data_IF_163734290203
#
_entry.id   IF_163734290203
#
_cell.length_a   1.000
_cell.length_b   1.000
_cell.length_c   1.000
_cell.angle_alpha   90.00
_cell.angle_beta   90.00
_cell.angle_gamma   90.00
#
_symmetry.space_group_name_H-M   'P 1'
#
loop_
_entity.id
_entity.type
_entity.pdbx_description
1 polymer ?
#
# COMPACT_ATOMS: atom_id res chain seq x y z
N UNK A 1 14.04 15.66 -33.51
CA UNK A 1 13.00 16.01 -32.39
C UNK A 1 13.26 14.76 -30.94
N UNK A 2 13.43 15.09 -29.94
CA UNK A 2 13.38 14.04 -28.96
C UNK A 2 12.14 13.05 -29.02
N UNK A 3 13.17 11.53 -28.83
CA UNK A 3 12.02 10.85 -29.01
C UNK A 3 11.48 10.55 -27.66
N UNK A 4 10.65 11.22 -26.51
CA UNK A 4 9.94 11.74 -26.25
C UNK A 4 8.57 10.55 -25.98
N UNK A 5 8.82 9.55 -24.66
CA UNK A 5 7.53 8.92 -24.51
C UNK A 5 7.30 8.85 -23.17
N UNK A 6 6.16 8.07 -22.82
CA UNK A 6 5.82 8.16 -21.11
C UNK A 6 5.11 6.23 -21.15
N UNK A 7 5.39 5.46 -20.41
CA UNK A 7 4.65 4.82 -19.91
C UNK A 7 3.32 4.61 -19.13
N UNK A 8 2.32 4.53 -19.76
CA UNK A 8 1.13 4.79 -19.27
C UNK A 8 0.37 3.65 -18.69
N UNK A 9 0.71 2.50 -19.03
CA UNK A 9 0.26 0.98 -18.79
C UNK A 9 1.29 0.01 -18.56
N UNK A 10 1.55 -0.32 -17.23
CA UNK A 10 1.91 -1.15 -16.74
C UNK A 10 2.10 -1.54 -15.07
N UNK A 11 2.60 -3.05 -15.02
CA UNK A 11 2.13 -3.74 -14.00
C UNK A 11 3.10 -4.43 -13.10
N UNK A 12 3.25 -3.98 -11.80
CA UNK A 12 3.87 -4.21 -10.91
C UNK A 12 3.78 -5.64 -9.98
N UNK A 13 4.32 -6.16 -9.15
CA UNK A 13 4.23 -7.05 -9.00
C UNK A 13 3.23 -7.08 -7.57
N UNK A 14 2.78 -5.96 -7.70
CA UNK A 14 1.33 -5.73 -6.73
C UNK A 14 0.05 -6.20 -7.20
N UNK A 15 0.01 -6.30 -9.26
CA UNK A 15 -0.82 -7.43 -9.76
C UNK A 15 -0.48 -8.82 -9.56
N UNK A 16 -1.20 -9.07 -8.46
CA UNK A 16 -0.88 -10.16 -7.59
C UNK A 16 -1.08 -11.06 -8.65
N UNK A 17 0.03 -12.19 -8.60
CA UNK A 17 0.13 -13.46 -9.55
C UNK A 17 0.07 -13.22 -11.15
N UNK A 18 0.38 -12.16 -11.68
CA UNK A 18 0.44 -11.19 -12.91
C UNK A 18 1.69 -10.56 -13.29
N UNK A 19 1.75 -9.56 -12.51
CA UNK A 19 3.14 -8.62 -12.57
C UNK A 19 3.77 -9.14 -12.02
N UNK A 20 5.36 -8.95 -12.66
CA UNK A 20 6.48 -9.59 -11.99
C UNK A 20 7.52 -7.90 -12.11
N UNK A 21 7.71 -6.98 -12.35
CA UNK A 21 7.90 -5.99 -11.76
C UNK A 21 8.18 -5.41 -10.66
N UNK A 22 9.46 -5.28 -10.07
CA UNK A 22 9.61 -4.76 -8.46
C UNK A 22 9.66 -3.43 -8.51
N UNK A 23 9.22 -2.53 -7.91
CA UNK A 23 8.93 -1.09 -7.80
C UNK A 23 10.37 -0.62 -7.72
N UNK A 24 11.39 -0.91 -6.94
CA UNK A 24 12.57 -0.08 -6.74
C UNK A 24 13.29 0.15 -7.99
N UNK A 25 13.21 -1.61 -8.51
CA UNK A 25 14.22 -2.06 -9.85
C UNK A 25 14.13 -1.23 -10.99
N UNK A 26 12.15 -1.25 -11.13
CA UNK A 26 11.81 0.17 -12.13
C UNK A 26 12.12 1.82 -12.01
N UNK A 27 12.05 1.77 -10.73
CA UNK A 27 12.47 3.47 -10.64
C UNK A 27 13.64 3.62 -11.03
N UNK A 28 14.77 2.72 -10.84
CA UNK A 28 16.49 2.83 -11.64
C UNK A 28 16.12 2.32 -13.26
N UNK A 29 15.36 1.37 -13.48
CA UNK A 29 15.17 1.20 -14.73
C UNK A 29 14.78 2.44 -15.77
N UNK A 30 14.09 3.19 -14.82
CA UNK A 30 13.45 4.27 -15.66
C UNK A 30 14.40 5.53 -15.69
N UNK A 31 15.14 5.19 -14.76
CA UNK A 31 15.69 6.67 -14.50
C UNK A 31 17.29 6.35 -16.03
N UNK A 32 17.84 5.04 -15.57
CA UNK A 32 18.54 4.77 -16.84
C UNK A 32 17.82 4.98 -18.66
N UNK A 33 16.75 4.91 -18.72
CA UNK A 33 15.63 4.86 -20.19
C UNK A 33 15.91 6.66 -20.39
N UNK A 34 15.10 7.37 -19.70
CA UNK A 34 15.73 9.00 -19.71
C UNK A 34 14.32 9.42 -19.06
N UNK A 35 13.32 8.73 -18.78
CA UNK A 35 12.05 8.81 -18.81
C UNK A 35 11.96 9.99 -17.70
N UNK A 36 10.92 11.25 -18.01
CA UNK A 36 10.45 11.66 -17.16
C UNK A 36 9.34 11.72 -16.07
N UNK A 37 8.45 10.75 -16.83
CA UNK A 37 7.59 10.09 -16.24
C UNK A 37 6.92 8.77 -16.12
N UNK A 38 6.66 8.12 -15.52
CA UNK A 38 6.31 6.85 -15.70
C UNK A 38 4.90 6.59 -14.76
N UNK A 39 4.14 6.02 -15.78
CA UNK A 39 2.69 5.48 -14.55
C UNK A 39 2.65 4.19 -13.95
N UNK A 40 1.39 3.81 -12.81
CA UNK A 40 1.50 2.45 -12.30
C UNK A 40 0.15 2.11 -12.35
N UNK A 41 -0.34 1.08 -13.04
CA UNK A 41 -1.99 0.67 -13.46
C UNK A 41 -1.85 -0.78 -13.39
N UNK A 42 -1.72 -1.15 -11.61
CA UNK A 42 -2.46 -2.27 -11.08
C UNK A 42 -3.47 -2.71 -11.39
N UNK A 43 -3.62 -4.25 -11.72
CA UNK A 43 -4.69 -4.84 -11.63
C UNK A 43 -5.78 -4.56 -10.32
N UNK A 44 -7.02 -3.70 -10.73
CA UNK A 44 -8.12 -3.70 -9.87
C UNK A 44 -7.63 -3.09 -8.56
N UNK A 45 -6.33 -2.81 -8.24
CA UNK A 45 -5.86 -2.15 -6.63
C UNK A 45 -4.95 -0.96 -7.22
N UNK A 46 -4.77 -0.14 -5.93
CA UNK A 46 -3.45 0.46 -5.95
C UNK A 46 -2.42 0.22 -4.81
N UNK A 47 -2.30 -0.97 -4.89
CA UNK A 47 -1.57 -1.01 -3.26
C UNK A 47 -0.32 -0.86 -3.47
N UNK A 48 0.65 -0.44 -4.67
CA UNK A 48 2.03 0.06 -4.43
C UNK A 48 2.37 1.37 -4.82
N UNK A 49 1.01 2.02 -4.78
CA UNK A 49 1.04 3.65 -5.26
C UNK A 49 2.24 4.31 -4.47
N UNK A 50 2.10 3.99 -2.74
CA UNK A 50 2.71 4.97 -2.06
C UNK A 50 4.30 4.55 -2.61
N UNK A 51 4.54 3.38 -2.43
CA UNK A 51 6.24 2.90 -2.73
C UNK A 51 6.42 3.24 -4.14
N UNK A 52 5.88 3.37 -5.31
CA UNK A 52 5.86 4.30 -5.99
C UNK A 52 6.17 5.18 -6.16
N UNK A 53 5.26 6.03 -5.67
CA UNK A 53 5.16 7.59 -5.26
C UNK A 53 6.80 7.48 -4.88
N UNK A 54 6.93 7.12 -3.80
CA UNK A 54 8.65 7.47 -3.10
C UNK A 54 9.40 7.05 -3.86
N UNK A 55 9.65 5.67 -4.19
CA UNK A 55 11.10 5.29 -5.38
C UNK A 55 10.75 6.07 -6.83
N UNK A 56 9.89 6.73 -7.14
CA UNK A 56 9.99 7.69 -8.56
C UNK A 56 10.50 9.08 -8.40
N UNK A 57 9.97 9.51 -7.12
CA UNK A 57 10.67 11.00 -6.83
C UNK A 57 12.09 10.46 -6.06
N UNK A 58 12.49 9.60 -5.74
CA UNK A 58 13.93 9.09 -5.27
C UNK A 58 14.57 9.65 -6.30
N UNK A 59 13.93 8.85 -7.55
CA UNK A 59 15.38 9.03 -8.65
C UNK A 59 15.15 10.74 -9.95
N UNK A 60 13.96 10.96 -9.60
CA UNK A 60 13.98 12.42 -9.74
C UNK A 60 12.54 12.06 -10.94
N UNK A 61 12.30 10.94 -11.58
CA UNK A 61 11.42 10.55 -12.48
C UNK A 61 9.64 11.08 -11.64
N UNK A 62 8.97 11.31 -12.67
CA UNK A 62 7.36 12.02 -12.14
C UNK A 62 6.35 10.48 -12.19
N UNK A 63 6.04 10.66 -10.65
CA UNK A 63 4.97 8.95 -10.66
C UNK A 63 3.58 9.70 -11.38
N UNK A 64 3.09 8.72 -11.93
CA UNK A 64 1.61 9.04 -12.44
C UNK A 64 0.56 7.92 -11.79
N UNK A 65 -0.07 8.08 -11.00
CA UNK A 65 -0.68 7.50 -10.16
C UNK A 65 -1.93 6.45 -11.03
N UNK A 66 -2.13 5.27 -11.15
CA UNK A 66 -3.54 4.85 -11.42
C UNK A 66 -3.74 3.29 -11.27
N UNK A 67 -4.97 3.16 -11.96
CA UNK A 67 -5.19 1.95 -12.00
C UNK A 67 -5.51 1.13 -13.05
N UNK A 68 -5.48 -0.31 -13.52
CA UNK A 68 -6.44 -0.75 -14.32
C UNK A 68 -7.69 -1.17 -13.64
N UNK A 69 -8.53 -1.16 -13.63
CA UNK A 69 -10.14 -1.12 -13.35
C UNK A 69 -10.62 -2.70 -13.99
N UNK A 70 -10.85 -3.55 -13.05
CA UNK A 70 -11.97 -4.44 -13.69
C UNK A 70 -13.50 -3.73 -13.62
N UNK A 71 -14.10 -3.55 -15.15
CA UNK A 71 -15.05 -2.94 -15.49
C UNK A 71 -16.29 -4.03 -15.46
N UNK A 72 -17.77 -3.77 -15.16
CA UNK A 72 -18.80 -4.60 -15.74
C UNK A 72 -20.19 -3.33 -15.43
N UNK A 73 -21.52 -3.87 -16.30
CA UNK A 73 -22.05 -2.60 -16.30
C UNK A 73 -23.05 -2.68 -15.16
N UNK A 74 -22.55 -3.70 -13.99
CA UNK A 74 -23.78 -3.68 -12.80
C UNK A 74 -22.64 -4.62 -12.06
N UNK A 75 -21.96 -3.51 -10.95
CA UNK A 75 -21.20 -4.26 -9.93
C UNK A 75 -21.57 -5.71 -8.72
N UNK A 76 -22.90 -5.07 -8.88
CA UNK A 76 -24.14 -6.25 -7.90
C UNK A 76 -24.51 -7.10 -8.78
N UNK A 77 -24.28 -7.19 -10.03
CA UNK A 77 -24.46 -8.34 -10.61
C UNK A 77 -23.61 -9.82 -10.81
N UNK A 78 -24.02 -10.84 -10.04
CA UNK A 78 -22.97 -12.08 -9.58
C UNK A 78 -23.80 -13.18 -10.82
N UNK A 79 -24.03 -13.38 -12.14
CA UNK A 79 -24.67 -13.98 -12.48
C UNK A 79 -24.00 -15.71 -12.28
N UNK A 80 -24.38 -16.27 -11.42
CA UNK A 80 -25.00 -17.80 -11.31
C UNK A 80 -25.94 -18.41 -11.50
N UNK A 81 -25.23 -19.75 -12.49
CA UNK A 81 -26.21 -20.69 -12.96
C UNK A 81 -26.62 -21.07 -14.28
N UNK A 82 -25.59 -21.48 -15.00
CA UNK A 82 -25.64 -21.94 -16.46
C UNK A 82 -24.90 -21.12 -18.10
N UNK A 83 -23.88 -20.44 -17.13
CA UNK A 83 -23.06 -20.06 -18.25
C UNK A 83 -21.45 -20.74 -18.17
N UNK A 84 -21.19 -21.92 -18.79
CA UNK A 84 -19.93 -22.49 -18.39
C UNK A 84 -18.55 -21.18 -18.99
N UNK A 85 -18.61 -20.39 -18.85
CA UNK A 85 -17.63 -18.93 -18.75
C UNK A 85 -17.39 -17.95 -18.29
N UNK A 86 -16.66 -18.37 -17.39
CA UNK A 86 -15.88 -17.41 -16.79
C UNK A 86 -15.98 -15.78 -17.23
N UNK A 87 -15.68 -15.94 -18.76
CA UNK A 87 -16.03 -14.80 -19.54
C UNK A 87 -17.28 -14.55 -19.93
N UNK A 88 -18.80 -14.97 -19.55
CA UNK A 88 -19.83 -14.18 -20.04
C UNK A 88 -20.15 -13.14 -18.64
N UNK A 89 -19.18 -13.03 -17.69
CA UNK A 89 -19.31 -11.76 -16.59
C UNK A 89 -18.83 -11.47 -17.40
N UNK A 90 -18.95 -10.41 -18.64
CA UNK A 90 -17.65 -9.44 -18.85
C UNK A 90 -16.34 -8.49 -18.16
N UNK A 91 -15.45 -8.77 -17.18
CA UNK A 91 -14.23 -8.48 -16.41
C UNK A 91 -13.59 -7.73 -17.38
N UNK A 92 -14.48 -6.60 -18.09
CA UNK A 92 -13.77 -5.72 -18.79
C UNK A 92 -12.68 -4.91 -17.79
N UNK A 93 -11.47 -4.48 -19.12
CA UNK A 93 -10.24 -3.57 -18.48
C UNK A 93 -10.90 -2.03 -18.48
N UNK A 94 -10.21 -1.29 -17.57
CA UNK A 94 -10.34 0.09 -17.83
C UNK A 94 -9.10 1.08 -17.38
N UNK A 95 -8.42 1.60 -17.81
CA UNK A 95 -7.45 2.69 -17.05
C UNK A 95 -7.95 3.71 -16.99
N UNK A 96 -7.31 4.08 -15.26
CA UNK A 96 -7.96 5.31 -14.82
C UNK A 96 -6.68 6.15 -13.98
N UNK A 97 -6.53 7.32 -14.45
CA UNK A 97 -4.92 7.74 -14.03
C UNK A 97 -5.60 9.16 -13.07
N UNK A 98 -5.06 9.41 -11.97
CA UNK A 98 -5.00 10.30 -11.16
C UNK A 98 -4.75 11.75 -11.50
N UNK A 99 -5.78 12.82 -11.44
CA UNK A 99 -4.81 14.05 -12.23
C UNK A 99 -4.02 14.84 -11.23
N UNK A 100 -5.00 14.50 -10.12
CA UNK A 100 -4.50 15.76 -8.90
C UNK A 100 -5.21 14.90 -7.51
N UNK A 101 -5.03 15.54 -6.26
CA UNK A 101 -5.14 15.12 -5.26
C UNK A 101 -6.71 14.89 -5.05
N UNK A 102 -7.84 15.29 -5.85
CA UNK A 102 -9.04 14.68 -5.85
C UNK A 102 -9.41 13.32 -7.01
N UNK A 103 -8.41 13.20 -7.93
CA UNK A 103 -8.34 12.16 -8.71
C UNK A 103 -7.95 10.86 -7.58
N UNK A 104 -6.66 11.50 -7.15
CA UNK A 104 -6.12 10.11 -6.20
C UNK A 104 -7.10 10.33 -4.97
N UNK A 105 -8.03 10.62 -4.27
CA UNK A 105 -9.21 10.18 -3.71
C UNK A 105 -10.14 9.77 -4.46
N UNK A 106 -10.87 9.78 -5.43
CA UNK A 106 -11.81 9.00 -6.24
C UNK A 106 -10.97 7.32 -6.77
N UNK A 107 -9.83 7.49 -7.21
CA UNK A 107 -9.01 5.99 -7.11
C UNK A 107 -9.27 4.95 -5.72
N UNK A 108 -8.68 6.34 -4.62
CA UNK A 108 -8.92 5.32 -3.39
C UNK A 108 -10.66 4.97 -3.65
N UNK A 109 -11.76 5.38 -3.57
CA UNK A 109 -12.80 5.55 -3.30
C UNK A 109 -13.33 4.26 -4.22
N UNK A 110 -12.76 4.44 -5.52
CA UNK A 110 -12.99 2.95 -6.68
C UNK A 110 -12.47 1.69 -6.13
N UNK A 111 -11.29 1.65 -5.92
CA UNK A 111 -10.78 0.43 -5.47
C UNK A 111 -11.29 0.07 -4.04
N UNK A 112 -11.38 0.85 -2.93
CA UNK A 112 -12.35 0.29 -1.87
C UNK A 112 -13.66 -0.46 -2.61
N UNK A 113 -14.90 0.35 -3.00
CA UNK A 113 -15.46 -0.30 -3.37
C UNK A 113 -16.13 -1.11 -4.43
N UNK A 114 -14.70 -1.45 -5.09
CA UNK A 114 -14.59 -2.36 -5.97
C UNK A 114 -14.55 -3.59 -5.04
N UNK A 115 -14.11 -3.53 -4.23
CA UNK A 115 -13.59 -5.11 -3.38
C UNK A 115 -14.34 -4.91 -2.14
N UNK A 116 -15.20 -3.82 -1.60
CA UNK A 116 -16.13 -3.93 -0.68
C UNK A 116 -17.71 -4.21 -1.21
N UNK A 117 -17.60 -3.94 -2.31
CA UNK A 117 -19.33 -4.03 -3.41
C UNK A 117 -19.22 -4.98 -4.43
N UNK A 118 -18.55 -4.74 -5.54
CA UNK A 118 -17.97 -5.25 -6.58
C UNK A 118 -17.77 -6.57 -6.55
N UNK A 119 -16.77 -6.81 -5.83
CA UNK A 119 -15.86 -8.18 -5.30
C UNK A 119 -17.03 -9.40 -5.55
N UNK A 120 -16.35 -10.14 -6.77
CA UNK A 120 -17.26 -11.42 -7.09
C UNK A 120 -15.52 -12.39 -7.35
N UNK A 121 -15.48 -12.42 -8.77
CA UNK A 121 -13.98 -13.16 -8.97
C UNK A 121 -12.62 -11.89 -9.37
N UNK A 122 -13.05 -10.90 -9.22
CA UNK A 122 -12.25 -9.22 -9.15
C UNK A 122 -12.88 -8.54 -8.56
N UNK A 123 -12.35 -7.33 -8.08
CA UNK A 123 -13.09 -6.00 -7.87
C UNK A 123 -13.15 -5.31 -9.08
N UNK A 124 -14.80 -5.52 -8.95
CA UNK A 124 -15.22 -4.94 -10.12
C UNK A 124 -15.85 -3.22 -9.66
N UNK A 125 -15.30 -2.22 -11.00
CA UNK A 125 -16.48 -0.93 -10.87
C UNK A 125 -17.49 -1.28 -11.83
N UNK A 126 -18.36 -0.25 -11.57
CA UNK A 126 -19.76 0.52 -12.77
C UNK A 126 -19.68 1.24 -12.98
N UNK A 127 -20.79 1.73 -13.86
CA UNK A 127 -21.06 3.21 -14.65
C UNK A 127 -21.56 4.18 -13.55
N UNK A 128 -22.48 3.38 -12.30
CA UNK A 128 -22.84 4.23 -11.29
C UNK A 128 -21.73 4.96 -10.76
N UNK A 129 -20.40 4.15 -9.84
CA UNK A 129 -19.28 4.42 -9.70
C UNK A 129 -18.55 5.39 -10.63
N UNK A 130 -18.14 5.36 -11.90
CA UNK A 130 -17.95 5.79 -13.06
C UNK A 130 -18.21 7.73 -13.02
N UNK A 131 -19.63 7.40 -13.24
CA UNK A 131 -20.43 8.84 -13.30
C UNK A 131 -20.10 9.84 -11.75
N UNK A 132 -19.81 8.83 -10.55
CA UNK A 132 -20.20 9.26 -9.44
C UNK A 132 -18.75 9.90 -9.18
N UNK A 133 -17.64 8.91 -9.43
CA UNK A 133 -16.24 9.42 -9.05
C UNK A 133 -14.97 9.87 -10.55
N UNK A 134 -15.76 10.40 -11.74
CA UNK A 134 -14.95 10.86 -12.34
C UNK A 134 -13.78 12.05 -12.50
N UNK A 135 -14.46 12.91 -11.53
CA UNK A 135 -13.54 14.48 -11.15
C UNK A 135 -12.45 13.59 -10.78
N UNK A 136 -11.38 14.70 -11.83
CA UNK A 136 -9.83 14.62 -11.30
C UNK A 136 -9.14 13.28 -11.84
N UNK A 137 -9.88 12.60 -12.65
CA UNK A 137 -9.25 11.03 -13.41
C UNK A 137 -9.34 11.73 -14.67
N UNK A 138 -8.23 10.79 -15.65
CA UNK A 138 -7.56 9.92 -16.98
C UNK A 138 -8.63 9.07 -17.00
N UNK A 139 -9.35 8.88 -18.38
CA UNK A 139 -9.69 7.67 -18.82
C UNK A 139 -8.88 6.90 -19.72
N UNK A 140 -8.49 5.73 -19.76
CA UNK A 140 -7.52 5.26 -21.00
C UNK A 140 -8.53 3.77 -21.32
N UNK A 141 -8.90 3.27 -22.76
CA UNK A 141 -9.73 2.27 -23.07
C UNK A 141 -9.34 0.81 -23.10
N UNK A 142 -7.76 0.63 -22.02
CA UNK A 142 -7.11 -0.30 -22.16
C UNK A 142 -6.55 -1.17 -23.24
N UNK A 143 -6.48 -2.84 -22.39
CA UNK A 143 -5.83 -3.35 -23.83
C UNK A 143 -7.06 -4.27 -24.67
N UNK A 144 -6.62 -5.26 -25.00
CA UNK A 144 -7.77 -5.93 -25.87
C UNK A 144 -8.83 -6.74 -24.45
N UNK A 145 -8.43 -7.16 -23.64
CA UNK A 145 -9.71 -7.03 -22.37
C UNK A 145 -10.76 -6.01 -22.20
N UNK A 146 -10.31 -4.43 -22.78
CA UNK A 146 -10.74 -3.02 -22.32
C UNK A 146 -12.17 -3.78 -23.47
N UNK A 147 -13.17 -3.24 -23.01
CA UNK A 147 -14.64 -3.07 -23.72
C UNK A 147 -14.49 -2.80 -25.24
N UNK A 148 -14.41 -1.44 -25.30
CA UNK A 148 -13.99 -1.00 -27.14
C UNK A 148 -12.78 -1.93 -27.92
N UNK A 149 -11.61 -1.94 -27.13
CA UNK A 149 -10.58 -2.81 -28.28
C UNK A 149 -11.51 -4.47 -28.39
N UNK A 150 -12.24 -4.63 -27.17
CA UNK A 150 -12.67 -6.56 -27.12
C UNK A 150 -14.04 -6.59 -28.12
N UNK A 151 -14.86 -4.95 -28.70
CA UNK A 151 -15.86 -4.84 -29.14
C UNK A 151 -15.36 -4.72 -30.55
N UNK A 152 -14.42 -3.75 -31.08
CA UNK A 152 -13.96 -3.77 -31.93
C UNK A 152 -12.98 -4.38 -33.18
N UNK A 153 -12.22 -5.11 -31.93
CA UNK A 153 -11.86 -6.87 -32.78
C UNK A 153 -12.61 -7.69 -33.45
N UNK A 154 -14.26 -8.00 -32.73
CA UNK A 154 -15.30 -8.66 -32.91
C UNK A 154 -16.24 -7.81 -34.25
N UNK A 155 -15.43 -6.83 -34.84
CA UNK A 155 -16.43 -5.94 -35.88
C UNK A 155 -17.64 -5.35 -35.75
N UNK A 156 -17.79 -5.00 -33.92
CA UNK A 156 -19.19 -4.68 -33.37
C UNK A 156 -18.88 -3.32 -33.11
N UNK A 157 -19.04 -2.65 -34.12
CA UNK A 157 -18.26 -0.59 -34.18
C UNK A 157 -19.16 0.12 -33.52
N UNK A 158 -20.45 -0.44 -34.06
CA UNK A 158 -21.74 0.53 -33.58
C UNK A 158 -21.92 0.34 -31.87
N UNK A 159 -21.97 -0.77 -30.96
CA UNK A 159 -21.83 -1.11 -29.72
C UNK A 159 -20.74 -0.47 -29.38
N UNK A 160 -19.47 -0.65 -30.05
CA UNK A 160 -18.32 0.45 -29.60
C UNK A 160 -18.51 1.69 -29.20
N UNK A 161 -18.86 2.32 -30.44
CA UNK A 161 -19.35 3.39 -30.67
C UNK A 161 -20.42 3.90 -29.47
N UNK A 162 -21.41 3.20 -29.39
CA UNK A 162 -22.27 3.87 -28.08
C UNK A 162 -21.43 3.53 -26.82
N UNK A 163 -20.77 2.95 -26.24
CA UNK A 163 -19.83 2.78 -25.31
C UNK A 163 -18.52 3.86 -25.07
N UNK A 164 -18.01 4.21 -26.33
CA UNK A 164 -16.93 5.23 -26.61
C UNK A 164 -17.92 6.76 -26.48
N UNK A 165 -18.92 6.86 -26.85
CA UNK A 165 -19.62 8.39 -26.91
C UNK A 165 -19.77 8.01 -25.25
N UNK A 166 -20.67 7.21 -24.53
CA UNK A 166 -20.81 7.29 -22.70
C UNK A 166 -19.46 7.65 -22.25
N UNK A 167 -18.39 7.11 -22.46
CA UNK A 167 -17.40 7.59 -21.99
C UNK A 167 -16.88 9.31 -22.18
N UNK A 168 -16.70 9.32 -23.32
CA UNK A 168 -16.95 10.81 -23.76
C UNK A 168 -17.37 11.54 -23.06
N UNK A 169 -18.93 11.53 -22.97
CA UNK A 169 -19.84 11.93 -21.77
C UNK A 169 -19.57 12.30 -20.66
N UNK A 170 -18.97 11.32 -20.12
CA UNK A 170 -17.97 11.17 -18.55
C UNK A 170 -17.10 11.93 -18.47
N UNK A 171 -16.29 11.64 -19.47
CA UNK A 171 -15.00 11.90 -19.34
C UNK A 171 -14.43 13.52 -20.11
N UNK A 172 -15.05 13.86 -21.04
CA UNK A 172 -14.91 14.67 -21.87
C UNK A 172 -13.27 14.89 -22.52
N UNK A 173 -12.29 15.64 -22.28
CA UNK A 173 -11.16 15.95 -23.04
C UNK A 173 -9.92 14.95 -22.10
N UNK A 174 -11.00 14.52 -20.92
CA UNK A 174 -9.60 13.34 -20.15
C UNK A 174 -9.95 12.01 -20.73
N UNK A 175 -10.63 11.69 -21.90
CA UNK A 175 -10.53 10.49 -22.49
C UNK A 175 -9.83 10.15 -23.92
N UNK A 176 -9.25 9.28 -23.75
CA UNK A 176 -7.90 8.34 -24.59
C UNK A 176 -8.27 7.06 -25.30
N UNK A 177 -7.83 7.06 -26.18
CA UNK A 177 -7.69 5.75 -26.88
C UNK A 177 -7.12 5.00 -26.74
N UNK A 178 -6.75 3.53 -26.06
CA UNK A 178 -5.70 3.13 -26.35
C UNK A 178 -4.86 2.24 -27.41
N UNK A 179 -3.94 2.55 -27.91
CA UNK A 179 -3.46 1.69 -28.75
C UNK A 179 -2.28 0.69 -28.71
N UNK A 180 -2.00 -0.56 -28.80
CA UNK A 180 -1.22 -1.67 -28.53
C UNK A 180 -0.65 -2.15 -30.01
N UNK A 181 0.93 -2.42 -29.89
CA UNK A 181 1.85 -3.35 -31.28
C UNK A 181 1.93 -4.26 -30.59
N UNK A 182 1.09 -5.38 -30.31
CA UNK A 182 1.80 -6.75 -29.66
C UNK A 182 1.81 -8.12 -30.77
N UNK A 183 1.21 -8.34 -31.99
CA UNK A 183 1.93 -9.29 -32.50
C UNK A 183 0.40 -10.02 -33.34
N UNK A 184 -0.15 -9.27 -32.35
CA UNK A 184 -1.85 -9.65 -32.60
C UNK A 184 -2.84 -9.65 -33.33
N UNK A 185 -3.30 -10.44 -34.23
CA UNK A 185 -4.30 -10.32 -35.62
C UNK A 185 -5.32 -9.24 -34.96
N UNK A 186 -6.19 -9.88 -34.36
CA UNK A 186 -6.94 -9.59 -33.23
C UNK A 186 -6.85 -7.64 -32.73
N UNK A 187 -5.69 -7.83 -32.27
CA UNK A 187 -5.13 -6.26 -31.97
C UNK A 187 -4.70 -5.33 -33.28
N UNK A 188 -4.41 -5.94 -34.06
CA UNK A 188 -4.12 -5.08 -35.49
C UNK A 188 -5.84 -4.49 -35.81
N UNK A 189 -6.65 -5.37 -35.77
CA UNK A 189 -8.25 -5.37 -36.04
C UNK A 189 -8.76 -4.26 -35.32
N UNK A 190 -8.39 -4.37 -33.81
CA UNK A 190 -8.55 -3.56 -32.74
C UNK A 190 -8.57 -2.29 -32.90
N UNK A 191 -6.59 -1.92 -33.27
CA UNK A 191 -6.33 -0.51 -33.40
C UNK A 191 -7.31 0.19 -34.50
N UNK A 192 -7.16 -0.64 -36.21
CA UNK A 192 -7.83 0.21 -36.82
C UNK A 192 -9.43 0.67 -36.57
N UNK A 193 -9.99 -0.01 -35.90
CA UNK A 193 -11.14 0.11 -35.51
C UNK A 193 -11.54 1.06 -34.04
N UNK A 194 -10.06 1.32 -33.24
CA UNK A 194 -9.81 2.72 -32.55
C UNK A 194 -9.64 3.81 -33.32
N UNK A 195 -8.75 3.62 -33.97
CA UNK A 195 -8.20 4.78 -34.61
C UNK A 195 -9.76 5.50 -35.24
N UNK A 196 -10.47 4.73 -36.09
CA UNK A 196 -11.57 4.80 -36.88
C UNK A 196 -12.65 5.82 -36.21
N UNK A 197 -13.03 5.10 -34.74
CA UNK A 197 -13.49 5.73 -33.47
C UNK A 197 -13.07 7.08 -32.58
N UNK A 198 -11.62 6.70 -32.70
CA UNK A 198 -11.14 8.44 -31.89
C UNK A 198 -11.81 9.46 -33.18
N UNK A 199 -11.24 9.36 -34.45
CA UNK A 199 -11.74 10.42 -35.52
C UNK A 199 -13.19 10.62 -35.34
N UNK A 200 -14.46 9.45 -35.25
CA UNK A 200 -15.82 10.08 -35.36
C UNK A 200 -15.99 10.90 -33.56
N UNK A 201 -15.32 10.67 -32.64
CA UNK A 201 -15.61 11.21 -31.17
C UNK A 201 -14.53 12.22 -30.75
N UNK A 202 -13.87 12.87 -31.81
CA UNK A 202 -12.63 13.49 -31.47
C UNK A 202 -12.48 13.38 -30.50
N UNK A 203 -11.98 12.19 -30.17
CA UNK A 203 -11.20 11.38 -29.11
C UNK A 203 -9.39 11.23 -29.40
N UNK A 204 -8.63 11.70 -28.50
CA UNK A 204 -7.24 11.24 -29.04
C UNK A 204 -6.76 9.75 -28.65
N UNK A 205 -5.67 9.47 -29.62
CA UNK A 205 -5.44 7.59 -28.95
C UNK A 205 -3.90 8.01 -28.71
N UNK A 206 -3.39 7.20 -27.88
CA UNK A 206 -2.47 7.08 -26.94
C UNK A 206 -1.82 5.46 -27.07
N UNK A 207 -0.55 5.46 -27.27
CA UNK A 207 0.21 4.39 -27.62
C UNK A 207 0.80 3.92 -26.36
N UNK A 208 0.43 2.41 -25.95
CA UNK A 208 1.14 1.81 -24.91
C UNK A 208 1.73 0.56 -25.17
N UNK A 209 2.09 -0.14 -23.93
CA UNK A 209 3.12 -1.39 -24.06
C UNK A 209 2.58 -2.05 -23.32
N UNK A 210 1.58 -2.00 -22.06
CA UNK A 210 1.12 -3.13 -21.41
C UNK A 210 2.07 -3.85 -20.20
N UNK A 211 3.51 -3.16 -20.02
CA UNK A 211 4.68 -3.99 -19.51
C UNK A 211 3.96 -4.77 -18.56
N UNK A 212 4.60 -5.67 -18.14
CA UNK A 212 4.36 -6.98 -17.19
C UNK A 212 5.87 -7.19 -16.66
N UNK A 213 7.00 -7.13 -17.13
CA UNK A 213 8.05 -7.76 -16.61
C UNK A 213 9.25 -6.34 -16.84
N UNK A 214 10.51 -6.71 -16.30
CA UNK A 214 11.02 -5.48 -16.33
C UNK A 214 12.11 -5.51 -17.33
N UNK A 215 13.08 -6.72 -17.74
CA UNK A 215 13.92 -6.81 -18.83
C UNK A 215 13.10 -8.16 -19.97
N UNK A 216 13.65 -8.33 -21.16
CA UNK A 216 12.92 -8.81 -22.05
C UNK A 216 13.20 -10.49 -21.78
N UNK A 217 14.45 -10.60 -21.04
CA UNK A 217 14.69 -12.21 -20.90
C UNK A 217 13.85 -12.65 -19.12
N UNK A 218 13.22 -11.78 -18.85
CA UNK A 218 12.41 -11.93 -17.57
C UNK A 218 10.74 -12.52 -18.66
N UNK A 219 11.00 -13.14 -19.27
CA UNK A 219 9.75 -13.37 -20.19
C UNK A 219 9.36 -14.58 -19.84
N UNK A 220 10.40 -15.63 -19.45
CA UNK A 220 10.39 -16.96 -18.98
C UNK A 220 9.83 -16.91 -17.98
N UNK A 221 10.41 -15.85 -16.57
CA UNK A 221 9.99 -16.24 -15.39
C UNK A 221 8.89 -15.51 -15.76
N UNK A 222 8.05 -14.72 -16.25
CA UNK A 222 6.70 -14.28 -15.75
C UNK A 222 5.76 -15.34 -16.50
N UNK A 223 6.20 -16.22 -18.13
CA UNK A 223 5.62 -17.58 -18.00
C UNK A 223 5.13 -18.06 -16.79
N UNK A 224 6.54 -18.24 -15.72
CA UNK A 224 6.04 -18.87 -14.31
C UNK A 224 4.82 -18.69 -13.56
N UNK A 225 4.94 -17.35 -13.28
CA UNK A 225 3.59 -16.65 -12.59
C UNK A 225 2.47 -16.78 -13.17
N UNK A 226 2.24 -16.85 -14.24
CA UNK A 226 1.24 -17.30 -14.81
C UNK A 226 0.82 -18.98 -14.58
N UNK A 227 1.93 -19.93 -14.86
CA UNK A 227 1.44 -21.33 -14.47
C UNK A 227 1.08 -21.51 -13.04
N UNK A 228 1.65 -20.75 -11.92
CA UNK A 228 1.18 -20.28 -10.71
C UNK A 228 -0.70 -20.11 -10.38
N UNK A 229 -1.06 -18.71 -11.82
CA UNK A 229 -2.05 -18.27 -11.09
C UNK A 229 -2.83 -19.43 -11.88
N UNK A 230 -2.73 -20.32 -12.74
CA UNK A 230 -3.78 -20.93 -13.73
C UNK A 230 -3.56 -22.49 -12.62
N UNK A 231 -2.73 -22.38 -11.94
CA UNK A 231 -2.31 -24.27 -11.12
C UNK A 231 -1.84 -24.59 -12.10
N UNK A 232 -1.24 -24.72 -13.33
CA UNK A 232 -0.29 -25.43 -14.25
C UNK A 232 1.02 -25.83 -14.11
N UNK A 233 1.39 -26.51 -14.54
CA UNK A 233 2.98 -26.94 -14.85
C UNK A 233 2.97 -25.75 -16.12
N UNK A 234 4.38 -25.37 -16.53
CA UNK A 234 5.13 -24.78 -17.90
C UNK A 234 4.65 -25.57 -19.34
N UNK A 235 4.63 -26.81 -18.96
CA UNK A 235 4.61 -28.22 -19.73
C UNK A 235 2.80 -27.89 -20.29
N UNK A 236 1.67 -27.77 -19.10
CA UNK A 236 0.11 -27.98 -19.34
C UNK A 236 0.26 -26.58 -20.08
N UNK A 237 0.92 -25.28 -19.53
CA UNK A 237 0.15 -23.99 -19.62
C UNK A 237 0.59 -24.24 -21.51
N UNK A 238 1.67 -24.47 -22.18
CA UNK A 238 2.03 -24.30 -23.29
C UNK A 238 1.20 -25.24 -24.40
N UNK A 239 1.12 -26.61 -23.61
CA UNK A 239 0.48 -27.74 -24.42
C UNK A 239 -1.60 -27.35 -24.42
N UNK A 240 -1.82 -25.97 -23.88
CA UNK A 240 -2.92 -26.00 -23.22
C UNK A 240 -3.13 -24.74 -24.60
N UNK A 241 -2.27 -24.46 -24.84
CA UNK A 241 -2.01 -22.88 -25.41
C UNK A 241 -2.57 -22.22 -24.80
N UNK A 242 -2.14 -21.82 -23.54
CA UNK A 242 -2.33 -20.56 -22.48
C UNK A 242 -0.81 -19.56 -22.33
N UNK A 243 0.19 -20.35 -22.96
CA UNK A 243 1.32 -19.29 -23.07
C UNK A 243 1.01 -17.81 -23.33
N UNK A 244 1.64 -16.86 -22.95
CA UNK A 244 1.75 -15.93 -23.94
C UNK A 244 2.24 -15.51 -25.21
N UNK A 245 1.14 -15.99 -26.20
CA UNK A 245 1.58 -15.83 -27.24
C UNK A 245 2.27 -13.86 -27.56
N UNK A 246 2.53 -13.03 -26.90
CA UNK A 246 2.41 -11.82 -27.25
C UNK A 246 3.57 -11.59 -26.16
N UNK A 247 4.85 -11.57 -27.09
CA UNK A 247 6.33 -10.94 -26.48
C UNK A 247 6.55 -9.58 -26.54
N UNK A 248 7.35 -9.11 -25.89
CA UNK A 248 7.69 -7.60 -25.55
C UNK A 248 6.75 -7.01 -24.95
N UNK A 249 6.21 -7.77 -23.61
CA UNK A 249 5.61 -7.15 -22.24
C UNK A 249 6.72 -6.56 -21.13
N UNK A 250 8.12 -6.62 -22.09
CA UNK A 250 9.20 -5.63 -21.22
C UNK A 250 8.79 -4.14 -20.80
N UNK A 251 9.38 -3.77 -19.87
CA UNK A 251 9.37 -2.37 -19.86
C UNK A 251 10.35 -1.64 -20.65
N UNK A 252 9.71 -1.21 -21.76
CA UNK A 252 10.64 -0.66 -23.22
C UNK A 252 11.37 0.11 -22.76
N UNK A 253 12.28 0.60 -24.06
CA UNK A 253 12.89 1.96 -23.92
C UNK A 253 12.26 2.72 -24.69
N UNK A 254 12.38 4.32 -24.82
CA UNK A 254 11.60 5.43 -25.50
C UNK A 254 11.78 5.04 -27.32
N UNK A 255 13.20 4.37 -27.59
CA UNK A 255 13.60 4.02 -28.43
C UNK A 255 12.93 3.06 -29.31
N UNK A 256 12.96 1.89 -28.74
CA UNK A 256 12.23 0.69 -29.26
C UNK A 256 10.49 1.24 -29.20
N UNK A 257 10.24 1.98 -28.35
CA UNK A 257 8.50 2.43 -28.61
C UNK A 257 7.91 3.16 -29.94
N UNK A 258 9.50 4.27 -30.47
CA UNK A 258 9.17 4.74 -31.72
C UNK A 258 9.57 3.60 -32.63
N UNK A 259 10.23 3.19 -32.58
CA UNK A 259 10.42 1.90 -33.64
C UNK A 259 9.30 1.28 -33.87
N UNK A 260 8.80 0.82 -32.84
CA UNK A 260 7.33 -0.05 -32.96
C UNK A 260 6.21 0.94 -33.35
N UNK A 261 5.95 1.40 -33.15
CA UNK A 261 5.27 2.34 -33.84
C UNK A 261 4.99 3.44 -34.53
N UNK A 262 6.21 2.87 -35.56
CA UNK A 262 6.58 4.18 -36.87
C UNK A 262 5.34 3.84 -37.59
N UNK A 263 4.84 5.39 -37.99
CA UNK A 263 3.96 5.84 -38.62
C UNK A 263 2.17 6.17 -37.58
N UNK A 264 2.83 6.03 -36.40
CA UNK A 264 1.74 6.46 -34.88
C UNK A 264 2.32 7.07 -33.88
N UNK A 265 2.94 8.12 -34.74
CA UNK A 265 4.11 9.13 -33.36
C UNK A 265 3.28 9.80 -32.41
N UNK A 266 2.19 10.54 -33.33
CA UNK A 266 1.16 11.17 -32.44
C UNK A 266 0.65 10.21 -31.09
N UNK A 267 0.48 9.21 -31.66
CA UNK A 267 -0.53 8.59 -30.17
C UNK A 267 1.08 8.39 -29.33
N UNK A 268 2.27 8.30 -29.30
CA UNK A 268 3.56 8.09 -28.62
C UNK A 268 3.83 10.07 -28.36
N UNK A 269 3.28 11.13 -28.23
CA UNK A 269 2.90 12.07 -28.27
C UNK A 269 2.32 12.48 -27.27
N UNK A 270 1.10 11.95 -27.19
CA UNK A 270 -0.37 11.76 -26.93
C UNK A 270 -0.01 11.83 -25.05
N UNK A 271 0.78 10.63 -24.88
CA UNK A 271 1.27 9.79 -24.00
C UNK A 271 2.04 11.45 -22.56
N UNK A 272 2.81 12.11 -23.37
CA UNK A 272 3.11 13.41 -22.84
C UNK A 272 1.92 13.80 -22.00
N UNK A 273 1.23 13.99 -22.87
CA UNK A 273 -0.01 15.65 -22.79
C UNK A 273 -0.65 14.81 -21.37
N UNK A 274 -0.88 13.54 -21.09
CA UNK A 274 -1.45 12.54 -20.10
C UNK A 274 -0.45 12.98 -18.82
N UNK A 275 0.65 12.31 -18.83
CA UNK A 275 1.79 12.83 -18.12
C UNK A 275 1.81 14.30 -17.69
N UNK A 276 0.89 15.25 -18.29
CA UNK A 276 1.40 16.69 -18.05
C UNK A 276 0.04 17.42 -17.40
N UNK A 277 -0.75 16.61 -17.20
CA UNK A 277 -2.40 16.59 -16.82
C UNK A 277 -1.91 16.41 -14.93
N UNK A 278 -1.26 14.81 -15.30
CA UNK A 278 -0.79 14.43 -14.05
C UNK A 278 -0.01 15.13 -12.91
N UNK A 279 -0.34 15.59 -11.83
CA UNK A 279 0.09 16.27 -10.67
C UNK A 279 -0.21 16.19 -9.32
N UNK A 280 -0.05 14.93 -9.44
CA UNK A 280 -0.77 14.19 -7.82
C UNK A 280 1.02 14.60 -7.30
N UNK A 281 0.16 15.08 -5.88
CA UNK A 281 0.91 15.35 -4.70
C UNK A 281 0.61 14.52 -3.15
N UNK A 282 1.25 13.78 -2.48
CA UNK A 282 1.16 12.76 -2.02
C UNK A 282 1.82 13.58 -0.15
N UNK A 283 0.86 13.97 0.18
CA UNK A 283 0.87 14.38 1.57
C UNK A 283 1.35 13.05 2.67
N UNK A 284 2.55 13.45 2.90
CA UNK A 284 3.10 12.21 3.97
C UNK A 284 3.41 12.66 5.42
N UNK A 285 3.36 11.93 6.55
CA UNK A 285 3.57 12.58 7.79
C UNK A 285 4.41 13.82 8.08
N UNK A 286 5.77 13.83 7.15
CA UNK A 286 6.89 14.92 6.97
C UNK A 286 6.11 16.43 6.15
N UNK A 287 5.14 15.89 5.66
CA UNK A 287 4.31 17.54 5.12
C UNK A 287 3.30 17.50 5.38
N UNK A 288 2.66 17.13 6.18
CA UNK A 288 1.21 17.37 6.46
C UNK A 288 1.26 17.21 8.77
N UNK A 289 2.14 16.86 8.80
CA UNK A 289 1.77 16.43 10.00
C UNK A 289 1.01 15.03 10.31
N UNK A 290 1.10 14.45 11.77
CA UNK A 290 0.39 13.44 12.13
C UNK A 290 -1.01 13.40 12.22
N UNK A 291 -1.91 12.65 11.54
CA UNK A 291 -3.67 12.59 11.60
C UNK A 291 -3.81 11.90 12.79
N UNK A 292 -3.95 12.54 13.84
CA UNK A 292 -4.92 12.24 15.00
C UNK A 292 -6.55 12.08 14.84
N UNK A 293 -7.18 11.18 15.17
CA UNK A 293 -8.43 11.09 15.86
C UNK A 293 -8.69 12.47 16.69
N UNK A 294 -9.96 13.65 16.42
CA UNK A 294 -10.53 14.21 17.18
C UNK A 294 -10.27 13.69 18.63
N UNK A 295 -9.83 14.14 19.58
CA UNK A 295 -10.11 13.87 21.33
C UNK A 295 -11.04 14.80 21.54
N UNK A 296 -12.27 14.27 21.90
CA UNK A 296 -13.62 15.07 22.53
C UNK A 296 -13.31 14.69 24.20
N UNK A 297 -13.49 16.12 24.82
CA UNK A 297 -13.28 15.93 26.03
C UNK A 297 -14.50 15.60 26.71
N UNK A 298 -14.49 14.86 27.77
CA UNK A 298 -15.47 14.19 28.46
C UNK A 298 -16.33 15.60 29.21
N UNK A 299 -17.84 15.75 28.91
CA UNK A 299 -18.71 16.47 29.50
C UNK A 299 -18.57 17.74 28.80
N UNK A 300 -18.05 18.30 27.54
CA UNK A 300 -18.16 19.08 26.71
C UNK A 300 -19.34 18.53 25.89
N UNK A 301 -20.70 19.42 25.62
CA UNK A 301 -20.95 19.63 24.54
C UNK A 301 -20.73 20.35 22.98
N UNK A 302 -19.52 20.71 22.74
CA UNK A 302 -19.31 21.01 21.70
C UNK A 302 -17.66 20.67 21.26
N UNK A 303 -17.18 20.75 20.20
CA UNK A 303 -16.01 20.35 19.63
C UNK A 303 -15.05 20.91 20.68
N UNK A 304 -14.36 19.91 21.44
CA UNK A 304 -12.95 20.52 22.28
C UNK A 304 -11.98 20.91 21.45
N UNK A 305 -11.36 22.64 21.25
CA UNK A 305 -10.41 23.67 20.54
C UNK A 305 -8.94 22.40 20.71
N UNK A 306 -8.02 22.95 20.15
CA UNK A 306 -6.94 22.08 20.56
C UNK A 306 -6.00 23.01 21.77
N UNK A 307 -6.35 23.94 22.23
CA UNK A 307 -5.88 24.86 23.65
C UNK A 307 -6.26 24.19 24.52
N UNK A 308 -7.82 23.92 24.29
CA UNK A 308 -8.80 22.97 25.67
C UNK A 308 -7.73 21.30 26.11
N UNK A 309 -7.66 20.34 24.49
CA UNK A 309 -6.72 19.41 24.58
C UNK A 309 -5.36 20.08 25.55
N UNK A 310 -4.87 20.88 24.99
CA UNK A 310 -3.60 21.18 25.08
C UNK A 310 -3.84 21.31 27.21
N UNK A 311 -4.63 21.99 27.56
CA UNK A 311 -4.83 22.41 28.42
C UNK A 311 -5.12 20.77 29.72
N UNK A 312 -6.32 20.36 28.92
CA UNK A 312 -6.82 19.25 29.85
C UNK A 312 -5.52 18.00 29.77
N UNK A 313 -4.71 17.66 28.95
CA UNK A 313 -3.42 16.72 29.06
C UNK A 313 -2.93 17.23 30.15
N UNK A 314 -2.29 18.52 30.60
CA UNK A 314 -2.04 19.23 31.23
C UNK A 314 -2.19 19.04 33.02
N UNK A 315 -3.58 18.94 32.50
CA UNK A 315 -4.49 19.01 33.94
C UNK A 315 -3.91 17.41 34.57
N UNK A 316 -4.39 16.54 33.66
CA UNK A 316 -4.46 14.89 33.87
C UNK A 316 -2.87 14.39 34.07
N UNK A 317 -2.02 14.83 33.56
CA UNK A 317 -0.61 14.52 33.42
C UNK A 317 -0.01 14.81 34.84
N UNK A 318 -0.50 16.06 35.37
CA UNK A 318 -0.17 16.67 37.29
C UNK A 318 -0.54 16.04 37.78
N UNK A 319 -2.43 15.74 38.17
CA UNK A 319 -2.97 14.51 38.55
C UNK A 319 -2.75 13.42 38.55
N UNK A 320 -1.92 12.91 37.15
CA UNK A 320 -1.91 11.76 37.51
C UNK A 320 -0.50 11.14 38.20
N UNK A 321 0.40 12.68 38.01
CA UNK A 321 2.07 12.50 39.04
C UNK A 321 1.27 12.53 40.63
N UNK A 322 0.42 13.55 40.93
CA UNK A 322 0.09 13.57 42.63
C UNK A 322 -0.71 12.47 42.96
N UNK A 323 -1.41 12.14 42.32
CA UNK A 323 -1.82 10.26 42.88
C UNK A 323 -0.79 9.16 43.02
N UNK A 324 0.09 9.33 42.03
CA UNK A 324 1.19 8.22 42.17
C UNK A 324 2.04 8.71 43.18
N UNK A 325 2.44 10.00 42.92
CA UNK A 325 3.28 10.24 44.98
C UNK A 325 3.03 10.04 45.90
N UNK A 326 1.39 10.52 46.34
CA UNK A 326 0.51 10.09 47.15
C UNK A 326 0.57 8.68 47.65
N UNK A 327 0.73 8.01 46.77
CA UNK A 327 1.09 6.07 46.68
C UNK A 327 2.34 6.01 47.45
N UNK A 328 3.27 6.93 47.62
CA UNK A 328 4.48 6.57 47.44
C UNK A 328 5.14 7.21 48.98
N UNK A 329 5.31 6.20 50.13
CA UNK A 329 5.03 6.01 51.88
C UNK A 329 5.89 7.14 52.20
N UNK A 330 6.96 6.87 51.60
CA UNK A 330 8.22 8.14 51.76
C UNK A 330 9.09 8.64 50.49
N UNK A 331 8.90 10.16 50.55
CA UNK A 331 9.70 10.86 49.98
C UNK A 331 10.04 11.48 50.19
N UNK A 332 11.25 12.03 50.08
CA UNK A 332 11.80 13.73 50.40
C UNK A 332 11.55 14.55 49.18
N UNK A 333 11.53 15.72 50.09
CA UNK A 333 11.14 16.93 49.64
C UNK A 333 11.93 17.29 48.25
N UNK A 334 13.52 17.37 48.27
CA UNK A 334 13.86 17.09 47.13
C UNK A 334 14.02 16.35 45.96
N UNK A 335 13.01 15.03 46.32
CA UNK A 335 12.88 13.70 45.13
C UNK A 335 11.21 14.28 44.86
N UNK A 336 10.82 14.91 45.42
CA UNK A 336 9.73 15.33 45.11
C UNK A 336 9.48 17.04 44.14
N UNK A 337 10.66 17.22 44.36
CA UNK A 337 10.66 18.71 43.54
C UNK A 337 11.24 17.85 42.26
N UNK A 338 11.97 17.33 42.31
CA UNK A 338 12.58 16.49 41.15
C UNK A 338 11.33 15.76 39.97
N UNK A 339 10.60 15.34 40.73
CA UNK A 339 9.70 14.39 39.57
C UNK A 339 8.88 15.75 39.15
N UNK A 340 8.59 16.72 40.24
CA UNK A 340 7.73 17.61 39.28
C UNK A 340 8.31 19.03 38.35
N UNK A 341 9.72 19.16 38.26
CA UNK A 341 10.70 19.46 37.43
C UNK A 341 10.81 18.69 36.05
N UNK A 342 10.87 17.63 36.29
CA UNK A 342 10.57 16.55 35.12
C UNK A 342 9.91 16.24 34.14
N UNK A 343 8.61 16.42 34.79
CA UNK A 343 7.11 16.21 34.34
C UNK A 343 6.60 17.66 33.95
N UNK A 344 7.04 18.68 34.40
CA UNK A 344 7.01 20.09 33.47
C UNK A 344 7.83 19.84 32.16
N UNK A 345 9.48 19.39 32.04
CA UNK A 345 9.86 19.65 30.99
C UNK A 345 9.45 18.71 29.96
N UNK A 346 8.96 17.19 30.71
CA UNK A 346 8.06 16.72 29.76
C UNK A 346 7.23 17.28 29.02
N UNK A 347 6.00 17.49 29.57
CA UNK A 347 4.83 18.88 28.96
C UNK A 347 5.48 19.19 28.28
N UNK A 348 6.11 20.56 28.13
CA UNK A 348 6.40 20.94 27.23
C UNK A 348 7.17 20.61 26.38
N UNK A 349 7.69 19.83 26.50
CA UNK A 349 8.40 19.22 25.36
C UNK A 349 7.01 18.17 23.81
N UNK A 350 6.46 18.04 25.09
CA UNK A 350 5.47 17.05 24.14
C UNK A 350 4.19 17.83 23.70
N UNK A 351 3.89 19.09 24.20
CA UNK A 351 3.96 20.38 24.06
C UNK A 351 3.80 20.86 22.16
N UNK A 352 5.27 21.03 22.69
CA UNK A 352 5.96 21.79 21.80
C UNK A 352 6.34 20.70 20.23
N UNK A 353 6.06 19.56 20.21
CA UNK A 353 5.89 18.70 19.40
C UNK A 353 4.49 17.98 18.64
N UNK A 354 3.91 18.89 19.57
CA UNK A 354 2.08 18.82 19.01
C UNK A 354 1.69 17.59 19.05
N UNK A 355 1.99 16.87 20.44
CA UNK A 355 1.57 15.53 20.84
C UNK A 355 0.66 15.19 21.77
N UNK A 356 0.02 16.59 22.98
CA UNK A 356 -1.02 16.24 23.71
C UNK A 356 -2.33 15.74 23.84
N UNK A 357 -2.96 15.38 22.54
CA UNK A 357 -4.36 15.05 21.94
C UNK A 357 -3.97 13.32 21.82
N UNK A 358 -2.29 13.12 21.15
CA UNK A 358 -2.26 11.49 21.24
C UNK A 358 -2.19 11.13 22.38
N UNK A 359 -1.39 11.04 23.58
CA UNK A 359 -1.64 11.25 25.11
C UNK A 359 -3.02 10.94 25.85
N UNK A 360 -3.88 11.84 25.14
CA UNK A 360 -5.16 11.86 25.77
C UNK A 360 -5.82 10.60 24.63
N UNK A 361 -5.75 10.33 23.75
CA UNK A 361 -6.28 9.53 23.27
C UNK A 361 -5.95 8.06 23.88
N UNK A 362 -4.49 7.52 23.91
CA UNK A 362 -4.11 6.30 24.60
C UNK A 362 -4.54 6.60 26.21
N UNK A 363 -4.52 7.37 26.54
CA UNK A 363 -4.99 7.34 28.32
C UNK A 363 -6.08 7.08 28.16
N UNK A 364 -7.30 7.82 27.36
CA UNK A 364 -8.58 7.14 27.56
C UNK A 364 -8.66 5.77 27.13
N UNK A 365 -8.19 5.04 26.12
CA UNK A 365 -9.12 3.75 25.63
C UNK A 365 -8.46 2.87 26.67
N UNK A 366 -7.06 3.17 27.74
CA UNK A 366 -6.56 2.57 28.56
C UNK A 366 -7.19 2.29 29.58
N UNK A 367 -8.00 3.66 30.28
CA UNK A 367 -8.01 3.76 31.41
C UNK A 367 -9.67 3.23 31.20
N UNK A 368 -10.31 2.90 29.96
CA UNK A 368 -11.42 2.48 29.63
C UNK A 368 -11.64 1.11 29.80
N UNK A 369 -10.48 0.66 29.17
CA UNK A 369 -10.30 -0.92 29.37
C UNK A 369 -10.08 -1.32 31.00
N UNK A 370 -8.97 -0.57 31.74
CA UNK A 370 -9.09 -0.62 33.27
C UNK A 370 -10.58 -0.77 33.99
N UNK A 371 -11.17 0.11 33.59
CA UNK A 371 -12.49 0.37 34.40
C UNK A 371 -13.18 -0.90 33.77
N UNK A 372 -13.39 -1.36 32.87
CA UNK A 372 -14.59 -2.65 32.40
C UNK A 372 -13.68 -4.03 32.39
N UNK A 373 -12.62 -4.27 33.16
CA UNK A 373 -12.01 -5.35 33.48
C UNK A 373 -11.40 -5.62 32.58
N UNK A 374 -11.25 -4.77 31.46
CA UNK A 374 -10.43 -5.85 30.34
C UNK A 374 -8.91 -5.32 30.57
N UNK A 375 -7.69 -6.31 30.51
CA UNK A 375 -6.70 -7.27 31.10
C UNK A 375 -5.49 -5.86 30.29
N UNK A 376 -4.83 -4.73 30.96
CA UNK A 376 -4.14 -3.95 30.38
C UNK A 376 -2.83 -4.56 30.54
N UNK A 377 -1.94 -4.72 29.95
CA UNK A 377 -0.26 -4.79 30.47
C UNK A 377 0.19 -3.79 30.65
N UNK A 378 1.23 -3.91 32.03
CA UNK A 378 2.24 -2.75 32.61
C UNK A 378 2.75 -1.54 31.52
N UNK A 379 2.79 -2.01 29.89
CA UNK A 379 3.23 -1.28 28.72
C UNK A 379 4.64 -2.25 28.54
N UNK A 380 4.83 -2.50 27.44
CA UNK A 380 5.64 -2.85 26.72
C UNK A 380 6.63 -1.80 25.45
N UNK A 381 7.75 -1.31 25.67
CA UNK A 381 8.91 -1.55 24.75
C UNK A 381 10.07 -2.05 25.29
N UNK A 382 11.22 -2.14 24.13
CA UNK A 382 12.46 -2.59 24.57
C UNK A 382 12.94 -1.93 25.63
N UNK A 383 13.19 -1.68 26.93
CA UNK A 383 13.72 -1.58 28.50
C UNK A 383 14.83 -1.94 28.39
N UNK A 384 15.50 -2.94 28.05
CA UNK A 384 16.42 -3.62 28.62
C UNK A 384 18.21 -3.55 27.89
N UNK A 385 18.69 -3.23 28.27
CA UNK A 385 20.16 -2.50 27.26
C UNK A 385 20.53 -4.00 27.06
N UNK A 386 20.60 -5.31 27.74
CA UNK A 386 20.66 -6.70 27.46
C UNK A 386 20.46 -7.27 26.77
N UNK A 387 18.96 -6.97 26.24
CA UNK A 387 18.03 -8.20 25.83
C UNK A 387 18.48 -8.26 24.37
N UNK A 388 18.14 -9.41 24.28
CA UNK A 388 18.77 -9.79 22.53
C UNK A 388 17.51 -9.36 21.73
N UNK A 389 17.90 -9.09 20.97
CA UNK A 389 16.58 -9.10 19.27
C UNK A 389 17.47 -9.80 18.19
N UNK A 390 16.66 -9.87 17.52
CA UNK A 390 16.92 -11.24 16.43
C UNK A 390 16.99 -9.97 15.09
N UNK A 391 18.44 -10.33 14.69
CA UNK A 391 18.66 -9.46 12.94
C UNK A 391 18.11 -10.15 11.97
N UNK A 392 17.65 -9.41 11.16
CA UNK A 392 17.50 -10.16 9.61
C UNK A 392 18.00 -11.50 8.92
N UNK A 393 19.18 -11.53 9.20
CA UNK A 393 20.36 -12.07 9.10
C UNK A 393 20.15 -13.69 10.21
N UNK A 394 19.34 -13.37 11.13
CA UNK A 394 18.97 -14.70 12.54
C UNK A 394 20.24 -14.89 13.36
N UNK A 395 20.91 -14.00 13.15
CA UNK A 395 21.78 -13.40 14.36
C UNK A 395 20.87 -12.61 15.30
N UNK A 396 21.65 -12.49 17.02
CA UNK A 396 21.51 -12.24 17.78
C UNK A 396 22.12 -10.79 18.21
N UNK A 397 21.49 -9.91 18.35
CA UNK A 397 22.12 -8.27 18.72
C UNK A 397 21.39 -8.32 20.10
N UNK A 398 22.59 -7.21 20.89
CA UNK A 398 21.96 -6.58 22.42
C UNK A 398 21.26 -5.69 22.28
N UNK A 399 20.13 -5.07 22.44
CA UNK A 399 19.16 -3.54 22.09
C UNK A 399 20.23 -2.65 22.33
N UNK A 400 21.33 -2.42 23.33
CA UNK A 400 22.20 -1.37 23.80
C UNK A 400 22.61 -1.44 22.43
N UNK A 401 23.17 -2.73 21.60
CA UNK A 401 24.20 -2.35 21.00
C UNK A 401 23.61 -2.13 18.91
N UNK A 402 22.30 -2.29 19.21
CA UNK A 402 21.42 -2.08 17.79
C UNK A 402 21.81 -0.39 17.41
N UNK A 403 21.86 -0.34 15.97
CA UNK A 403 22.34 0.92 15.71
C UNK A 403 20.83 1.18 14.11
N UNK A 404 20.55 2.74 14.04
CA UNK A 404 19.93 3.22 13.36
C UNK A 404 20.13 2.78 11.97
N UNK A 405 19.00 2.12 10.95
CA UNK A 405 19.10 1.06 10.02
C UNK A 405 19.35 -0.22 9.66
N UNK A 406 19.63 -0.90 11.04
CA UNK A 406 20.14 -2.17 11.49
C UNK A 406 18.31 -3.03 11.08
N UNK A 407 18.02 -4.01 10.38
CA UNK A 407 17.10 -4.85 10.37
C UNK A 407 16.70 -5.58 11.40
N UNK A 408 15.63 -5.72 11.63
CA UNK A 408 15.54 -6.89 12.98
C UNK A 408 14.53 -7.43 12.53
N UNK A 409 14.04 -8.66 13.30
CA UNK A 409 12.71 -9.60 13.37
C UNK A 409 11.84 -8.72 14.35
N UNK A 410 10.47 -8.17 14.51
CA UNK A 410 9.51 -8.08 15.58
C UNK A 410 8.84 -9.24 15.57
N UNK A 411 8.18 -8.93 17.20
CA UNK A 411 7.57 -10.32 17.72
C UNK A 411 6.46 -10.72 16.78
N UNK A 412 5.65 -9.93 15.58
CA UNK A 412 5.58 -10.87 14.35
C UNK A 412 5.98 -11.94 13.26
N UNK A 413 7.52 -12.04 13.26
CA UNK A 413 7.82 -12.06 12.49
C UNK A 413 8.64 -11.18 11.15
N UNK A 414 7.75 -10.08 11.25
CA UNK A 414 8.30 -8.76 9.77
C UNK A 414 9.94 -8.56 10.20
N UNK A 415 10.30 -8.16 9.14
CA UNK A 415 11.54 -7.93 9.13
C UNK A 415 11.49 -5.81 9.32
N UNK A 416 11.51 -5.27 9.59
CA UNK A 416 12.30 -3.63 9.77
C UNK A 416 13.49 -2.98 9.93
N UNK A 417 13.27 -2.63 9.70
CA UNK A 417 14.90 -1.13 9.74
C UNK A 417 14.57 -0.68 11.21
N UNK A 418 15.58 -0.14 12.04
CA UNK A 418 15.26 0.06 13.20
C UNK A 418 15.39 1.70 12.82
N UNK A 419 14.16 2.67 13.20
CA UNK A 419 14.18 4.02 12.23
C UNK A 419 14.87 4.65 13.78
N UNK A 420 15.05 4.39 14.91
CA UNK A 420 15.10 5.36 16.44
C UNK A 420 15.97 4.63 17.06
N UNK A 421 16.20 5.41 17.67
CA UNK A 421 16.81 4.55 19.36
C UNK A 421 16.84 5.80 20.31
N UNK A 422 16.13 5.71 21.47
CA UNK A 422 16.04 6.39 22.48
C UNK A 422 17.25 5.96 23.42
N UNK A 423 17.75 6.43 24.28
CA UNK A 423 18.06 5.92 25.80
C UNK A 423 17.86 6.82 26.90
N UNK A 424 17.30 6.54 28.30
CA UNK A 424 17.08 6.79 28.91
C UNK A 424 17.57 6.59 30.36
N UNK A 425 17.84 7.17 31.15
CA UNK A 425 18.30 6.66 32.59
C UNK A 425 16.65 6.44 32.98
N UNK A 426 17.02 4.96 34.04
CA UNK A 426 16.23 4.32 34.31
C UNK A 426 16.78 3.93 36.30
N UNK A 427 16.65 4.48 37.00
CA UNK A 427 16.59 4.31 38.06
C UNK A 427 15.79 3.09 39.19
N UNK A 428 15.64 1.89 38.54
CA UNK A 428 15.00 1.04 38.87
C UNK A 428 15.74 -0.49 39.26
N UNK A 429 15.37 -0.63 40.25
CA UNK A 429 16.72 -1.94 41.04
C UNK A 429 15.74 -3.24 40.12
N UNK A 430 17.31 -3.53 39.23
CA UNK A 430 16.49 -4.62 38.33
C UNK A 430 17.18 -6.13 39.63
N UNK A 431 16.27 -7.08 39.43
CA UNK A 431 16.26 -8.59 40.25
C UNK A 431 16.56 -9.33 39.01
N UNK A 432 17.46 -10.27 39.13
CA UNK A 432 17.68 -11.66 37.99
C UNK A 432 17.22 -13.06 38.64
N UNK A 433 16.33 -13.40 38.16
CA UNK A 433 15.56 -14.66 39.02
C UNK A 433 16.31 -15.95 38.02
N UNK A 434 17.28 -16.55 39.01
CA UNK A 434 17.76 -18.02 37.93
C UNK A 434 16.82 -19.23 37.81
N UNK A 435 16.27 -19.97 37.14
CA UNK A 435 15.40 -20.60 36.45
C UNK A 435 15.85 -21.89 36.30
N UNK A 436 16.26 -22.56 36.53
CA UNK A 436 17.39 -24.01 35.87
C UNK A 436 18.73 -23.44 34.94
N UNK A 437 19.07 -23.62 34.29
CA UNK A 437 20.16 -22.55 33.42
C UNK A 437 19.86 -21.76 32.96
N UNK A 438 18.41 -20.97 33.19
CA UNK A 438 18.15 -19.50 32.34
C UNK A 438 18.24 -18.27 33.52
N UNK A 439 18.54 -17.64 32.72
CA UNK A 439 18.28 -16.18 34.03
C UNK A 439 16.88 -15.28 33.20
N UNK A 440 16.04 -15.19 34.17
CA UNK A 440 15.37 -13.83 33.79
C UNK A 440 15.23 -12.69 34.38
N UNK A 441 15.71 -11.49 34.24
CA UNK A 441 16.34 -10.61 34.44
C UNK A 441 14.89 -9.52 33.94
N UNK A 442 14.26 -9.00 35.79
CA UNK A 442 13.17 -8.32 35.58
C UNK A 442 13.45 -7.11 36.59
N UNK A 443 12.45 -5.97 36.77
CA UNK A 443 12.25 -4.71 37.80
C UNK A 443 11.86 -5.45 39.12
N UNK A 444 11.78 -4.94 40.14
CA UNK A 444 11.50 -5.18 41.50
C UNK A 444 9.75 -5.21 41.26
N UNK A 445 8.77 -4.72 40.56
CA UNK A 445 7.48 -4.80 40.83
C UNK A 445 7.29 -5.71 39.69
N UNK A 446 7.76 -6.60 39.08
CA UNK A 446 7.25 -7.52 38.30
C UNK A 446 6.57 -8.43 38.96
N UNK A 447 5.21 -8.93 39.01
CA UNK A 447 5.10 -9.78 39.51
C UNK A 447 4.95 -11.00 38.73
N UNK A 448 5.76 -12.11 38.91
CA UNK A 448 6.23 -13.49 38.57
C UNK A 448 5.42 -14.56 38.88
N UNK A 449 4.51 -15.30 37.97
CA UNK A 449 3.54 -16.67 38.32
C UNK A 449 5.06 -17.85 38.29
N UNK A 450 5.28 -18.15 39.70
CA UNK A 450 6.55 -19.57 39.57
C UNK A 450 5.29 -21.01 39.84
N UNK A 451 5.59 -21.67 38.86
CA UNK A 451 4.95 -23.45 38.94
C UNK A 451 6.19 -24.18 39.23
N UNK A 452 6.07 -24.70 40.33
CA UNK A 452 7.19 -25.65 40.77
C UNK A 452 6.32 -27.04 39.82
N UNK A 453 7.26 -27.58 38.79
CA UNK A 453 7.18 -29.04 38.11
C UNK A 453 8.04 -30.25 38.24
N UNK A 454 7.66 -31.04 38.69
CA UNK A 454 8.82 -31.79 39.08
C UNK A 454 8.89 -32.98 37.72
N UNK A 455 8.03 -33.09 36.85
CA UNK A 455 8.66 -33.60 35.61
C UNK A 455 7.99 -32.54 34.23
N UNK A 456 9.52 -32.17 34.12
CA UNK A 456 9.77 -31.53 32.49
C UNK A 456 10.66 -32.45 32.06
N UNK A 457 10.42 -32.71 31.15
CA UNK A 457 11.18 -33.60 30.09
C UNK A 457 11.25 -32.75 28.62
N UNK A 458 12.52 -32.47 28.25
CA UNK A 458 13.04 -31.48 27.20
C UNK A 458 13.06 -32.71 26.11
N UNK A 459 12.00 -32.26 25.27
CA UNK A 459 12.16 -33.02 23.79
C UNK A 459 12.47 -32.18 22.82
N UNK A 460 14.16 -32.27 22.50
CA UNK A 460 15.22 -31.60 21.89
C UNK A 460 14.89 -31.38 20.30
N UNK A 461 13.61 -32.07 19.67
CA UNK A 461 13.78 -32.55 18.16
C UNK A 461 12.98 -31.71 17.43
N UNK A 462 11.64 -31.09 18.20
CA UNK A 462 10.66 -30.18 17.43
C UNK A 462 10.25 -28.71 18.26
N UNK A 463 10.50 -27.56 18.06
CA UNK A 463 10.09 -26.61 18.67
C UNK A 463 8.62 -26.14 18.86
N UNK A 464 8.16 -26.81 19.74
CA UNK A 464 6.59 -26.75 20.24
C UNK A 464 6.31 -26.51 21.90
N UNK A 465 6.36 -25.22 22.40
CA UNK A 465 5.78 -26.24 24.16
C UNK A 465 6.33 -26.62 25.13
N UNK A 466 6.51 -26.36 26.12
CA UNK A 466 7.24 -26.99 26.96
C UNK A 466 5.52 -27.43 27.59
N UNK A 467 5.03 -28.37 28.00
CA UNK A 467 3.90 -28.38 28.40
C UNK A 467 3.78 -29.33 30.00
N UNK A 468 4.28 -28.18 30.93
CA UNK A 468 4.65 -28.61 32.37
C UNK A 468 2.95 -29.15 32.93
N UNK A 469 2.47 -30.48 33.17
CA UNK A 469 1.79 -30.68 33.65
C UNK A 469 1.48 -29.91 35.11
N UNK A 470 0.31 -29.16 35.63
CA UNK A 470 0.03 -29.14 36.89
C UNK A 470 -0.01 -30.76 37.87
N UNK A 471 0.52 -30.59 39.00
CA UNK A 471 0.92 -31.22 40.33
C UNK A 471 -0.51 -30.71 41.21
#
# INVERSE_FOLDING_TARGET
MSKDFVHLHLHSHFSLLDGAIKIPDLAQKAKEYGYKAVALTDHGNIFGAIEFYQEMKKVGVKPIIGIEAYFTNNRFEKKGEGSDSILADKNYHLILHAKDKKGFQNLMKLSSLAYTEGFYYKPRIDWELLEKYHEGLICQTACLKGFIPHLLAKGQFDEAYQYGKRLKDIFGEDLYFEIQINGLEEQEEANRGIIELAKKLGVKVVATNDSHYLNPEDRDAHDVIKALQMKLTLKELKEKGKAFKVGGLHFTRPEEMYEKFKGYEEALKNTMEIAEKCNVEIETADTRGYLFPKYQIPGLDRETTEEEKVEYFEKLAREGLEKRLESMKTLSPAKYKEYKERLEYEINVIKQMGFPEYFLIVQDFINFAKKNGIPTGPGRGCIYPDGKVYLADGRTKKIKDIKIGEFVITHRGDILPVINKYVYEIDEEVVEIKVGSESLTLTTDHKVLVQKSENCTVNSEKFRSVICKPS
#
